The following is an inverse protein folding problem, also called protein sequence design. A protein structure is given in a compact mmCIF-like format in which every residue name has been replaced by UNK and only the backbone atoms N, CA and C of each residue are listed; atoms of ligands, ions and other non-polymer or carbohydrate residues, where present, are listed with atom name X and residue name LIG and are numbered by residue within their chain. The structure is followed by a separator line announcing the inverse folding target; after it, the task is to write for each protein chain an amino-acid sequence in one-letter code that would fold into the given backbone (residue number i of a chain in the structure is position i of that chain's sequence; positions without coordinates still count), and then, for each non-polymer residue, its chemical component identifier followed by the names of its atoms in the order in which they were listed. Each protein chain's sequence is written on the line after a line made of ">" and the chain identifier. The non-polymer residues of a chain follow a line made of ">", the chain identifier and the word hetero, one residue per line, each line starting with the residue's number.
data_IF_009950460414
#
_entry.id   IF_009950460414
#
_cell.length_a   1.000
_cell.length_b   1.000
_cell.length_c   1.000
_cell.angle_alpha   90.00
_cell.angle_beta   90.00
_cell.angle_gamma   90.00
#
_symmetry.space_group_name_H-M   'P 1'
#
loop_
_entity.id
_entity.type
_entity.pdbx_description
1 polymer ?
#
# COMPACT_ATOMS: atom_id res chain seq x y z
N UNK A 1 -6.39 -15.70 18.36
CA UNK A 1 -7.74 -15.48 17.34
C UNK A 1 -7.69 -14.47 17.02
N UNK A 2 -7.87 -12.98 17.42
CA UNK A 2 -8.28 -12.15 16.71
C UNK A 2 -6.99 -11.78 16.04
N UNK A 3 -5.52 -11.41 16.54
CA UNK A 3 -4.38 -11.17 16.03
C UNK A 3 -4.19 -12.01 14.72
N UNK A 4 -4.44 -13.03 14.44
CA UNK A 4 -4.22 -14.13 13.38
C UNK A 4 -5.02 -13.23 12.15
N UNK A 5 -6.28 -12.99 12.55
CA UNK A 5 -7.19 -12.77 11.08
C UNK A 5 -6.25 -11.22 10.59
N UNK A 6 -5.54 -10.30 11.37
CA UNK A 6 -5.64 -8.98 11.04
C UNK A 6 -4.15 -9.23 10.14
N UNK A 7 -2.92 -10.58 10.54
CA UNK A 7 -1.96 -10.84 10.45
C UNK A 7 -2.22 -11.44 8.28
N UNK A 8 -3.28 -12.81 8.45
CA UNK A 8 -3.95 -13.04 7.51
C UNK A 8 -3.94 -11.73 6.33
N UNK A 9 -4.74 -10.72 6.63
CA UNK A 9 -5.85 -9.95 6.03
C UNK A 9 -4.19 -9.11 5.52
N UNK A 10 -3.69 -8.49 6.40
CA UNK A 10 -2.35 -8.33 6.01
C UNK A 10 -1.35 -8.95 4.83
N UNK A 11 -1.14 -10.22 4.99
CA UNK A 11 -0.39 -10.96 3.98
C UNK A 11 -1.89 -10.64 2.86
N UNK A 12 -2.75 -11.25 2.45
CA UNK A 12 -3.69 -11.30 1.97
C UNK A 12 -3.43 -10.27 0.91
N UNK A 13 -3.46 -8.60 1.62
CA UNK A 13 -3.50 -7.15 0.83
C UNK A 13 -2.16 -7.10 0.26
N UNK A 14 -0.77 -7.56 0.34
CA UNK A 14 0.21 -7.72 0.37
C UNK A 14 0.63 -8.95 -1.07
N UNK A 15 -0.10 -10.16 -1.15
CA UNK A 15 -0.27 -10.70 -2.16
C UNK A 15 -0.78 -10.21 -3.36
N UNK A 16 -2.65 -9.54 -3.24
CA UNK A 16 -3.00 -8.70 -4.07
C UNK A 16 -2.26 -7.69 -4.67
N UNK A 17 -1.54 -6.78 -3.66
CA UNK A 17 -0.80 -5.64 -4.48
C UNK A 17 0.10 -6.32 -5.74
N UNK A 18 1.44 -7.58 -4.77
CA UNK A 18 2.22 -7.92 -5.65
C UNK A 18 1.77 -8.43 -7.06
N UNK A 19 0.81 -8.95 -7.09
CA UNK A 19 -0.20 -9.35 -8.54
C UNK A 19 -0.34 -8.87 -9.16
N UNK A 20 -0.75 -7.14 -8.39
CA UNK A 20 -1.14 -6.09 -9.52
C UNK A 20 0.57 -5.38 -9.90
N UNK A 21 1.28 -5.28 -9.15
CA UNK A 21 3.12 -5.31 -9.48
C UNK A 21 3.04 -5.90 -10.77
N UNK A 22 2.62 -7.17 -10.28
CA UNK A 22 3.77 -7.83 -11.58
C UNK A 22 2.90 -7.80 -13.02
N UNK A 23 1.50 -7.45 -12.73
CA UNK A 23 0.64 -7.74 -13.93
C UNK A 23 0.50 -5.94 -14.72
N UNK A 24 1.37 -5.10 -13.93
CA UNK A 24 1.67 -3.93 -14.69
C UNK A 24 2.87 -4.67 -15.42
N UNK A 25 4.01 -4.91 -14.55
CA UNK A 25 5.33 -4.88 -15.48
C UNK A 25 5.20 -5.85 -16.66
N UNK A 26 4.56 -6.85 -16.52
CA UNK A 26 3.79 -7.88 -17.94
C UNK A 26 2.93 -7.11 -18.92
N UNK A 27 2.36 -5.81 -18.22
CA UNK A 27 1.73 -5.05 -19.38
C UNK A 27 2.92 -4.22 -19.89
N UNK A 28 3.84 -3.91 -19.02
CA UNK A 28 4.90 -3.14 -19.80
C UNK A 28 5.56 -3.36 -20.40
N UNK A 29 5.77 -5.15 -20.25
CA UNK A 29 7.17 -5.63 -21.34
C UNK A 29 5.72 -6.34 -22.31
N UNK A 30 4.49 -6.36 -22.46
CA UNK A 30 3.66 -6.73 -23.52
C UNK A 30 3.81 -5.40 -24.45
N UNK A 31 3.86 -4.32 -24.37
CA UNK A 31 3.15 -3.07 -24.85
C UNK A 31 4.74 -2.63 -25.61
N UNK A 32 6.21 -2.32 -24.92
CA UNK A 32 7.25 -2.57 -25.50
C UNK A 32 7.33 -1.11 -25.62
N UNK A 33 6.55 -0.18 -24.97
CA UNK A 33 6.70 1.48 -24.73
C UNK A 33 6.76 2.06 -23.86
N UNK A 34 7.71 2.97 -24.08
CA UNK A 34 8.69 3.57 -22.45
C UNK A 34 6.65 4.71 -22.47
N UNK A 35 6.19 5.36 -23.15
CA UNK A 35 4.90 6.06 -22.82
C UNK A 35 3.86 5.30 -22.42
N UNK A 36 3.79 4.07 -22.32
CA UNK A 36 2.58 3.26 -21.93
C UNK A 36 3.24 3.22 -20.25
N UNK A 37 4.28 2.60 -20.09
CA UNK A 37 5.03 2.23 -18.69
C UNK A 37 4.96 3.44 -17.77
N UNK A 38 5.46 4.46 -18.35
CA UNK A 38 5.54 5.89 -17.65
C UNK A 38 3.54 6.05 -17.12
N UNK A 39 2.79 5.94 -18.00
CA UNK A 39 1.42 5.93 -17.63
C UNK A 39 1.11 4.53 -16.69
N UNK A 40 1.53 3.16 -16.94
CA UNK A 40 1.05 2.05 -15.86
C UNK A 40 1.59 2.70 -14.59
N UNK A 41 3.03 3.23 -14.69
CA UNK A 41 4.31 3.27 -13.11
C UNK A 41 3.12 4.43 -12.69
N UNK A 42 2.51 5.75 -13.30
CA UNK A 42 2.16 6.52 -12.70
C UNK A 42 0.78 5.81 -11.77
N UNK A 43 -0.22 5.09 -12.24
CA UNK A 43 -1.37 4.57 -11.91
C UNK A 43 -0.99 3.57 -10.94
N UNK A 44 0.35 2.81 -10.39
CA UNK A 44 0.60 1.81 -9.93
C UNK A 44 1.74 2.65 -8.68
N UNK A 45 1.96 3.92 -9.01
CA UNK A 45 2.27 4.68 -8.09
C UNK A 45 1.17 5.32 -7.02
N UNK A 46 0.01 5.86 -7.20
CA UNK A 46 -1.29 5.99 -6.50
C UNK A 46 -1.27 4.57 -5.57
N UNK A 47 -1.65 3.20 -6.45
CA UNK A 47 -1.64 2.07 -5.87
C UNK A 47 -1.20 2.08 -4.44
N UNK A 48 0.51 2.21 -4.36
CA UNK A 48 1.13 1.60 -3.44
C UNK A 48 0.84 2.65 -2.07
N UNK A 49 1.01 3.98 -2.06
CA UNK A 49 0.44 4.90 -0.93
C UNK A 49 -1.14 4.16 -0.29
N UNK A 50 -1.75 3.75 -0.88
CA UNK A 50 -3.18 3.51 -0.76
C UNK A 50 -2.99 1.83 -0.16
N UNK A 51 -2.00 0.92 -0.29
CA UNK A 51 -1.59 -0.49 -0.02
C UNK A 51 -1.53 -0.52 1.39
N UNK A 52 -0.29 0.40 1.07
CA UNK A 52 0.76 0.64 2.61
C UNK A 52 -0.45 1.19 3.74
N UNK A 53 -1.08 2.71 3.46
CA UNK A 53 -1.84 2.96 4.68
C UNK A 53 -2.59 1.85 4.87
N UNK A 54 -3.14 0.68 4.17
CA UNK A 54 -4.47 -0.20 4.55
C UNK A 54 -3.86 -1.05 5.52
N UNK A 55 -2.79 -1.43 4.80
CA UNK A 55 -2.16 -2.76 5.67
C UNK A 55 -1.64 -2.31 7.03
N UNK A 56 -1.20 -0.88 6.82
CA UNK A 56 -0.24 -0.52 8.45
C UNK A 56 -1.48 -0.21 9.62
N UNK A 57 -2.75 0.25 8.76
CA UNK A 57 -4.51 0.72 9.80
C UNK A 57 -4.51 -0.61 10.34
N UNK A 58 -4.63 -1.70 9.24
CA UNK A 58 -4.79 -3.27 9.61
C UNK A 58 -3.94 -3.62 10.96
N UNK A 59 -2.45 -3.52 10.94
CA UNK A 59 -1.64 -4.04 11.70
C UNK A 59 -1.23 -3.49 13.23
N UNK A 60 -2.12 -1.73 12.91
CA UNK A 60 -1.96 -1.48 14.18
C UNK A 60 -4.00 -1.44 14.85
N UNK A 61 -4.58 -1.69 14.10
CA UNK A 61 -5.93 -1.96 14.70
C UNK A 61 -5.62 -3.90 14.92
N UNK A 62 -5.02 -4.86 14.60
CA UNK A 62 -4.60 -5.73 15.39
C UNK A 62 -3.62 -5.64 16.36
N UNK A 63 -2.51 -4.83 16.94
CA UNK A 63 -2.04 -4.61 17.90
C UNK A 63 -2.70 -3.53 18.79
N UNK A 64 -3.68 -2.65 18.31
CA UNK A 64 -4.73 -2.00 19.29
C UNK A 64 -5.41 -2.81 20.45
N UNK A 65 -5.84 -3.94 20.18
CA UNK A 65 -6.07 -4.66 21.14
C UNK A 65 -5.07 -4.54 22.42
N UNK A 66 -3.73 -4.38 22.02
CA UNK A 66 -2.71 -3.85 23.10
C UNK A 66 -2.37 -2.57 23.10
N UNK A 67 -3.66 -1.57 23.44
CA UNK A 67 -3.76 -0.02 23.71
C UNK A 67 -2.33 0.83 23.03
N UNK A 68 -2.62 1.31 21.56
CA UNK A 68 -1.46 1.91 20.66
C UNK A 68 -1.62 3.11 21.20
N UNK A 69 -0.67 3.98 21.50
CA UNK A 69 -1.04 5.38 21.75
C UNK A 69 -1.51 6.20 20.51
N UNK A 70 -2.42 6.85 20.75
CA UNK A 70 -2.86 8.14 19.60
C UNK A 70 -1.55 8.64 18.56
N UNK A 71 -0.33 8.74 19.32
CA UNK A 71 0.54 9.42 18.90
C UNK A 71 1.46 8.87 17.81
N UNK A 72 1.35 7.74 18.16
CA UNK A 72 1.89 6.71 16.80
C UNK A 72 1.05 6.49 15.51
N UNK A 73 -0.25 6.94 15.90
CA UNK A 73 -1.20 6.69 14.65
C UNK A 73 -1.22 8.07 13.85
N UNK A 74 -1.11 9.02 14.84
CA UNK A 74 -0.80 10.70 14.16
C UNK A 74 0.06 10.53 12.94
N UNK A 75 1.84 10.07 13.53
CA UNK A 75 2.50 10.12 12.58
C UNK A 75 2.84 9.19 11.51
N UNK A 76 1.67 8.31 11.51
CA UNK A 76 1.78 7.22 10.42
C UNK A 76 0.65 7.74 9.35
N UNK A 77 -0.17 8.35 9.75
CA UNK A 77 -1.21 9.18 8.95
C UNK A 77 -0.18 10.46 8.54
N UNK A 78 0.31 10.96 9.14
CA UNK A 78 1.78 12.28 8.42
C UNK A 78 2.76 11.64 7.48
N UNK A 79 3.38 10.50 7.54
CA UNK A 79 3.87 10.42 6.23
C UNK A 79 2.95 9.51 5.11
N UNK A 80 1.74 8.93 5.48
CA UNK A 80 0.84 9.06 4.25
C UNK A 80 0.79 10.41 3.72
N UNK A 81 0.03 11.16 4.36
CA UNK A 81 0.14 12.62 3.54
C UNK A 81 1.24 13.06 3.19
N UNK A 82 2.33 13.12 3.55
CA UNK A 82 3.90 13.03 2.85
C UNK A 82 3.87 12.37 1.45
N UNK A 83 3.76 11.29 1.63
CA UNK A 83 3.88 10.59 -0.13
C UNK A 83 2.78 10.99 -0.83
N UNK A 84 1.40 11.15 -0.35
CA UNK A 84 0.63 11.60 -1.32
C UNK A 84 1.03 12.81 -1.94
N UNK A 85 1.63 14.10 -1.31
CA UNK A 85 2.00 15.49 -1.40
C UNK A 85 3.34 15.47 -2.49
N UNK A 86 4.06 14.61 -2.07
CA UNK A 86 5.28 14.38 -2.61
C UNK A 86 4.97 13.58 -3.94
N UNK A 87 3.68 12.30 -4.38
CA UNK A 87 3.49 12.62 -5.85
C UNK A 87 2.54 13.31 -6.30
N UNK A 88 2.49 14.43 -5.96
CA UNK A 88 1.32 15.03 -6.56
C UNK A 88 2.30 16.43 -7.19
N UNK A 89 2.11 16.79 -8.50
CA UNK A 89 2.89 17.44 -9.51
C UNK A 89 2.82 18.91 -8.93
#
# INVERSE_FOLDING_TARGET
>A
MSSDMYLKGMVLIRLISASIEFTGAFLMWRYQRLDMAVRINGLLGLAGPIILTTTMLLGIAGLAATKVPLAKIAWIGAGVVMILWGTTR
#
